data_IF_999504480163
#
_entry.id   IF_999504480163
#
_cell.length_a   1.000
_cell.length_b   1.000
_cell.length_c   1.000
_cell.angle_alpha   90.00
_cell.angle_beta   90.00
_cell.angle_gamma   90.00
#
_symmetry.space_group_name_H-M   'P 1'
#
loop_
_entity.id
_entity.type
_entity.pdbx_description
1 polymer ?
#
# COMPACT_ATOMS: atom_id res chain seq x y z
N UNK A 1 17.25 -17.41 43.26
CA UNK A 1 16.26 -17.48 41.79
C UNK A 1 16.11 -16.35 41.15
N UNK A 2 16.84 -16.01 40.60
CA UNK A 2 16.62 -14.48 39.31
C UNK A 2 15.82 -15.06 37.99
N UNK A 3 14.66 -14.52 37.94
CA UNK A 3 13.91 -14.48 36.86
C UNK A 3 14.52 -13.66 36.05
N UNK A 4 15.09 -14.19 34.69
CA UNK A 4 15.88 -13.77 33.25
C UNK A 4 14.03 -13.21 32.02
N UNK A 5 13.97 -11.74 33.02
CA UNK A 5 13.07 -11.56 31.99
C UNK A 5 13.93 -11.44 30.35
N UNK A 6 13.33 -11.97 29.72
CA UNK A 6 14.11 -12.07 27.79
C UNK A 6 13.33 -10.75 27.09
N UNK A 7 14.68 -10.26 27.23
CA UNK A 7 14.49 -8.71 26.61
C UNK A 7 14.92 -8.93 24.50
N UNK A 8 14.00 -10.12 24.24
CA UNK A 8 13.77 -10.68 23.25
C UNK A 8 13.45 -10.33 21.63
N UNK A 9 12.51 -8.98 22.41
CA UNK A 9 12.12 -8.08 20.99
C UNK A 9 11.80 -6.52 21.57
N UNK A 10 13.12 -6.41 21.63
CA UNK A 10 13.51 -4.62 21.17
C UNK A 10 13.73 -4.96 19.78
N UNK A 11 12.98 -4.45 19.13
CA UNK A 11 12.75 -3.49 17.95
C UNK A 11 14.06 -2.95 17.88
N UNK A 12 14.76 -4.23 17.04
CA UNK A 12 16.21 -3.21 16.33
C UNK A 12 15.48 -2.69 15.33
N UNK A 13 14.45 -1.19 15.69
CA UNK A 13 14.33 -0.22 14.12
C UNK A 13 15.71 -0.13 14.26
N UNK A 14 16.49 -0.56 13.06
CA UNK A 14 18.08 -0.40 12.66
C UNK A 14 17.62 1.07 12.36
N UNK A 15 18.13 2.24 13.05
CA UNK A 15 18.55 3.48 12.68
C UNK A 15 19.10 2.95 11.52
N UNK A 16 18.89 2.01 10.05
CA UNK A 16 19.48 2.13 9.07
C UNK A 16 18.89 3.67 8.18
N UNK A 17 19.62 5.06 8.20
CA UNK A 17 19.83 5.74 7.11
C UNK A 17 18.53 5.04 5.87
N UNK A 18 17.53 5.62 6.18
CA UNK A 18 16.46 5.42 5.49
C UNK A 18 17.46 6.65 4.54
N UNK A 19 17.64 6.41 3.33
CA UNK A 19 18.11 6.99 2.29
C UNK A 19 17.49 8.49 2.14
N UNK A 20 18.47 9.39 2.70
CA UNK A 20 17.87 10.92 2.57
C UNK A 20 16.87 11.02 1.22
N UNK A 21 17.11 10.45 0.10
CA UNK A 21 16.09 10.33 -0.88
C UNK A 21 14.48 9.79 -0.79
N UNK A 22 15.01 8.26 0.00
CA UNK A 22 13.22 7.61 0.72
C UNK A 22 12.90 8.76 1.64
N UNK A 23 13.66 9.17 2.53
CA UNK A 23 12.79 10.17 3.22
C UNK A 23 12.42 11.31 2.56
N UNK A 24 12.63 12.14 1.64
CA UNK A 24 12.43 13.13 0.78
C UNK A 24 11.45 12.52 -0.04
N UNK A 25 10.62 11.50 -0.32
CA UNK A 25 10.08 11.16 -1.37
C UNK A 25 8.92 11.12 -0.39
N UNK A 26 9.02 10.23 0.99
CA UNK A 26 7.67 10.36 1.56
C UNK A 26 7.09 11.69 2.75
N UNK A 27 8.19 12.93 2.40
CA UNK A 27 7.79 14.09 3.12
C UNK A 27 7.10 14.87 1.78
N UNK A 28 7.68 14.56 1.00
CA UNK A 28 6.96 15.40 -0.09
C UNK A 28 5.43 14.66 -0.74
N UNK A 29 5.41 13.06 -0.56
CA UNK A 29 3.95 12.29 -0.58
C UNK A 29 2.88 13.05 0.99
N UNK A 30 3.84 13.13 1.78
CA UNK A 30 2.48 13.97 2.77
C UNK A 30 2.38 15.08 2.64
N UNK A 31 3.21 15.64 2.60
CA UNK A 31 3.14 17.34 1.62
C UNK A 31 1.56 17.29 0.63
N UNK A 32 1.81 16.54 -0.34
CA UNK A 32 0.80 16.75 -1.12
C UNK A 32 -0.59 15.82 -1.19
N UNK A 33 -0.44 15.07 -0.46
CA UNK A 33 -2.04 14.13 0.08
C UNK A 33 -2.29 15.65 1.04
N UNK A 34 -1.82 16.13 2.06
CA UNK A 34 -2.02 17.30 2.85
C UNK A 34 -2.81 18.21 1.95
N UNK A 35 -2.20 18.73 1.01
CA UNK A 35 -2.34 19.93 0.03
C UNK A 35 -3.80 19.63 -0.90
N UNK A 36 -3.81 18.21 -1.34
CA UNK A 36 -4.85 17.98 -2.35
C UNK A 36 -6.66 17.59 -0.91
N UNK A 37 -5.69 17.53 -0.09
CA UNK A 37 -7.31 17.56 0.90
C UNK A 37 -7.58 19.06 1.65
N UNK A 38 -6.32 19.78 1.62
CA UNK A 38 -7.32 21.05 1.55
C UNK A 38 -7.65 21.68 0.87
N UNK A 39 -7.49 20.99 -0.64
CA UNK A 39 -7.98 21.62 -1.65
C UNK A 39 -9.75 21.05 -1.86
N UNK A 40 -9.69 20.14 -0.56
CA UNK A 40 -11.67 19.38 -0.67
C UNK A 40 -10.87 18.09 -1.63
N UNK A 41 -10.10 17.54 -1.72
CA UNK A 41 -10.24 15.68 -2.47
C UNK A 41 -10.36 15.27 -1.08
N UNK A 42 -10.91 14.28 -1.43
CA UNK A 42 -11.34 12.95 -0.58
C UNK A 42 -10.36 11.49 -0.46
N UNK A 43 -9.74 11.14 0.33
CA UNK A 43 -8.71 10.43 0.17
C UNK A 43 -9.12 8.54 -0.15
N UNK A 44 -8.96 8.26 -1.20
CA UNK A 44 -9.11 6.91 -1.61
C UNK A 44 -8.00 5.97 -1.34
N UNK A 45 -7.49 4.97 -1.25
CA UNK A 45 -6.64 3.80 -1.42
C UNK A 45 -7.16 2.68 -2.57
N UNK A 46 -6.38 2.34 -3.44
CA UNK A 46 -7.09 1.66 -4.45
C UNK A 46 -5.81 0.45 -4.37
N UNK A 47 -5.76 -0.56 -4.12
CA UNK A 47 -5.03 -1.50 -4.43
C UNK A 47 -5.50 -3.19 -5.18
N UNK A 48 -4.54 -3.88 -5.06
CA UNK A 48 -4.21 -5.72 -5.52
C UNK A 48 -4.19 -6.16 -4.35
N UNK A 49 -4.63 -7.23 -4.19
CA UNK A 49 -4.10 -7.79 -2.92
C UNK A 49 -4.23 -9.77 -3.55
N UNK A 50 -3.10 -10.44 -3.07
CA UNK A 50 -2.70 -11.65 -3.89
C UNK A 50 -3.46 -12.57 -2.70
N UNK A 51 -4.12 -13.86 -2.70
CA UNK A 51 -4.32 -14.63 -2.14
C UNK A 51 -4.20 -16.31 -2.67
N UNK A 52 -2.89 -16.53 -2.43
CA UNK A 52 -2.36 -17.90 -2.97
C UNK A 52 -3.66 -18.72 -2.27
N UNK A 53 -4.08 -19.83 -3.54
CA UNK A 53 -5.41 -21.06 -3.63
C UNK A 53 -5.05 -21.88 -2.57
N UNK A 54 -3.79 -22.07 -1.81
CA UNK A 54 -3.74 -23.17 -0.65
C UNK A 54 -4.51 -22.59 0.61
N UNK A 55 -4.21 -21.10 0.29
CA UNK A 55 -4.86 -20.55 1.33
C UNK A 55 -6.58 -20.53 1.77
N UNK A 56 -7.50 -20.84 1.11
CA UNK A 56 -8.50 -21.33 0.43
C UNK A 56 -9.09 -22.45 0.15
N UNK A 57 -8.15 -23.56 0.28
CA UNK A 57 -8.18 -24.94 -0.09
C UNK A 57 -8.01 -25.49 1.50
N UNK A 58 -7.11 -25.31 2.02
CA UNK A 58 -6.64 -25.61 3.16
C UNK A 58 -5.49 -26.55 3.25
N UNK A 59 -4.67 -26.43 1.75
CA UNK A 59 -3.88 -27.23 1.64
C UNK A 59 -2.55 -26.99 2.02
N UNK A 60 -1.79 -27.88 2.58
CA UNK A 60 -0.49 -28.12 2.70
C UNK A 60 0.44 -27.75 1.74
N UNK A 61 1.18 -26.41 1.80
CA UNK A 61 2.18 -25.60 0.99
C UNK A 61 3.31 -26.64 0.86
N UNK A 62 3.41 -27.69 1.47
CA UNK A 62 4.70 -28.43 1.35
C UNK A 62 4.68 -29.69 0.64
N UNK A 63 3.51 -30.14 0.13
CA UNK A 63 3.38 -31.28 -0.29
C UNK A 63 4.15 -30.48 -1.74
N UNK A 64 5.02 -31.59 -2.82
CA UNK A 64 5.64 -31.36 -3.26
C UNK A 64 5.44 -31.34 -4.96
N UNK A 65 4.44 -31.66 -5.24
CA UNK A 65 3.50 -31.67 -6.45
C UNK A 65 2.60 -30.17 -6.40
N UNK A 66 2.88 -29.14 -6.04
CA UNK A 66 2.52 -27.78 -6.14
C UNK A 66 3.98 -26.56 -6.96
N UNK A 67 3.93 -27.27 -8.19
CA UNK A 67 5.03 -26.86 -9.30
C UNK A 67 4.66 -24.81 -9.51
N UNK A 68 3.21 -24.78 -8.95
CA UNK A 68 2.83 -22.88 -9.01
C UNK A 68 1.24 -23.38 -8.94
N UNK A 69 1.23 -22.77 -7.46
CA UNK A 69 -0.09 -22.59 -6.28
C UNK A 69 -0.25 -21.34 -7.05
N UNK A 70 -1.72 -21.47 -8.24
CA UNK A 70 -2.59 -20.32 -8.74
C UNK A 70 -2.91 -19.33 -7.20
N UNK A 71 -2.51 -18.34 -7.77
CA UNK A 71 -2.70 -16.78 -6.95
C UNK A 71 -4.54 -16.45 -7.39
N UNK A 72 -5.05 -16.11 -6.42
CA UNK A 72 -6.00 -15.06 -6.83
C UNK A 72 -6.06 -13.69 -6.38
N UNK A 73 -5.88 -12.80 -7.14
CA UNK A 73 -5.42 -11.35 -7.49
C UNK A 73 -7.20 -10.87 -6.88
N UNK A 74 -7.66 -9.98 -5.77
CA UNK A 74 -8.29 -8.82 -5.57
C UNK A 74 -8.05 -7.59 -5.90
N UNK A 75 -8.59 -7.11 -6.31
CA UNK A 75 -8.35 -5.35 -7.05
C UNK A 75 -9.82 -4.56 -6.05
N UNK A 76 -9.49 -4.43 -5.33
CA UNK A 76 -10.26 -3.20 -3.85
C UNK A 76 -10.04 -1.66 -3.75
N UNK A 77 -10.79 -1.30 -3.52
CA UNK A 77 -10.54 0.35 -3.07
C UNK A 77 -11.55 0.54 -1.55
N UNK A 78 -10.63 1.67 -0.81
CA UNK A 78 -11.14 2.08 0.90
C UNK A 78 -11.10 3.43 0.79
N UNK A 79 -11.82 4.52 1.45
CA UNK A 79 -11.66 5.41 2.10
C UNK A 79 -11.51 5.78 3.70
N UNK A 80 -11.84 6.55 4.01
CA UNK A 80 -11.77 7.09 5.34
C UNK A 80 -12.71 6.36 5.72
N UNK A 81 -14.24 6.11 5.02
CA UNK A 81 -15.66 5.93 5.08
C UNK A 81 -16.04 4.22 5.30
N UNK A 82 -14.88 3.76 5.06
CA UNK A 82 -14.89 2.23 4.70
C UNK A 82 -14.23 1.46 3.19
N UNK A 83 -14.76 0.68 3.19
CA UNK A 83 -14.74 0.05 1.09
C UNK A 83 -15.45 1.24 0.87
N UNK A 84 -15.03 1.07 -0.51
CA UNK A 84 -15.55 1.95 -1.51
C UNK A 84 -16.96 0.94 -1.96
N UNK A 85 -17.99 1.55 -2.08
CA UNK A 85 -18.98 0.81 -2.86
C UNK A 85 -18.73 0.45 -4.11
N UNK A 86 -17.68 -0.04 -4.86
CA UNK A 86 -17.05 -0.48 -6.15
C UNK A 86 -17.23 -2.08 -6.08
N UNK A 87 -17.92 -2.92 -7.09
CA UNK A 87 -17.87 -4.23 -6.62
C UNK A 87 -16.01 -4.54 -7.11
N UNK A 88 -15.74 -4.95 -5.80
CA UNK A 88 -14.19 -5.83 -6.10
C UNK A 88 -14.36 -6.84 -7.55
N UNK A 89 -13.09 -6.91 -8.19
CA UNK A 89 -12.51 -7.65 -9.08
C UNK A 89 -11.81 -8.77 -8.41
N UNK A 90 -12.05 -10.09 -9.41
CA UNK A 90 -11.23 -11.21 -8.58
C UNK A 90 -10.95 -11.81 -10.09
N UNK A 91 -9.25 -11.65 -10.15
CA UNK A 91 -8.40 -12.01 -11.17
C UNK A 91 -7.95 -13.55 -10.34
N UNK A 92 -7.64 -14.92 -11.19
CA UNK A 92 -6.83 -15.82 -11.35
C UNK A 92 -5.86 -15.70 -11.72
N UNK A 93 -4.69 -15.65 -11.26
CA UNK A 93 -3.39 -15.27 -11.62
C UNK A 93 -2.63 -16.87 -11.92
N UNK A 94 -3.05 -17.32 -13.17
CA UNK A 94 -1.68 -18.65 -13.88
C UNK A 94 -0.65 -18.12 -14.48
N UNK A 95 -0.13 -19.18 -15.41
CA UNK A 95 1.16 -18.46 -16.33
C UNK A 95 -0.16 -18.16 -17.42
N UNK A 96 -1.40 -18.21 -17.84
CA UNK A 96 -1.94 -17.95 -18.99
C UNK A 96 -2.71 -16.37 -19.32
N UNK A 97 -2.54 -16.06 -18.11
CA UNK A 97 -3.68 -14.71 -18.29
C UNK A 97 -2.98 -13.76 -17.45
N UNK A 98 -2.46 -12.72 -18.03
CA UNK A 98 -1.24 -11.30 -17.42
C UNK A 98 -2.25 -9.89 -18.17
N UNK A 99 -3.16 -10.10 -18.38
CA UNK A 99 -3.88 -9.09 -19.15
C UNK A 99 -4.53 -8.16 -18.18
N UNK A 100 -4.75 -6.91 -18.53
CA UNK A 100 -5.02 -6.06 -17.76
C UNK A 100 -6.39 -5.90 -18.27
N UNK A 101 -7.26 -5.42 -17.11
CA UNK A 101 -8.34 -5.20 -17.25
C UNK A 101 -9.21 -3.70 -18.38
N UNK A 102 -9.05 -3.66 -19.36
CA UNK A 102 -8.92 -2.36 -19.90
C UNK A 102 -10.47 -1.60 -19.41
N UNK A 103 -10.46 -0.24 -19.20
CA UNK A 103 -11.51 0.14 -18.76
C UNK A 103 -12.11 0.16 -17.58
N UNK A 104 -11.39 -0.93 -16.23
CA UNK A 104 -11.75 -1.03 -15.11
C UNK A 104 -11.34 0.17 -14.19
N UNK A 105 -10.05 0.67 -14.83
CA UNK A 105 -10.13 2.16 -13.74
C UNK A 105 -10.96 3.60 -13.91
N UNK A 106 -11.42 2.88 -15.06
CA UNK A 106 -12.67 4.40 -15.37
C UNK A 106 -14.13 3.83 -14.61
N UNK A 107 -13.86 2.68 -14.81
CA UNK A 107 -15.62 2.42 -13.99
C UNK A 107 -15.13 2.99 -12.50
N UNK A 108 -14.29 2.57 -11.87
CA UNK A 108 -14.02 2.93 -10.73
C UNK A 108 -13.87 4.10 -10.08
N UNK A 109 -13.24 4.99 -11.27
CA UNK A 109 -13.32 6.73 -10.94
C UNK A 109 -14.56 7.46 -11.53
N UNK A 110 -15.33 6.84 -12.47
CA UNK A 110 -16.80 6.76 -12.21
C UNK A 110 -17.94 6.73 -11.28
N UNK A 111 -17.46 5.59 -10.52
CA UNK A 111 -18.15 5.61 -8.93
C UNK A 111 -17.54 6.36 -8.08
N UNK A 112 -16.02 6.54 -7.98
CA UNK A 112 -15.34 7.24 -7.17
C UNK A 112 -16.09 8.63 -7.16
N UNK A 113 -16.12 9.24 -8.19
CA UNK A 113 -16.90 10.57 -8.64
C UNK A 113 -18.50 10.81 -8.21
N UNK A 114 -19.25 9.92 -8.31
CA UNK A 114 -20.59 10.00 -7.95
C UNK A 114 -20.79 9.66 -6.51
N UNK A 115 -19.74 8.87 -5.53
CA UNK A 115 -20.24 8.76 -4.80
C UNK A 115 -19.51 9.78 -3.51
N UNK A 116 -18.23 10.48 -3.84
CA UNK A 116 -17.40 10.90 -3.37
C UNK A 116 -16.77 12.21 -3.58
N UNK A 117 -17.10 12.19 -4.78
CA UNK A 117 -17.13 13.97 -5.71
C UNK A 117 -15.24 13.79 -6.27
N UNK A 118 -14.64 15.05 -5.66
CA UNK A 118 -13.06 14.56 -6.35
C UNK A 118 -12.40 13.71 -5.53
N UNK A 119 -11.64 13.09 -5.64
CA UNK A 119 -10.84 12.25 -4.71
C UNK A 119 -9.09 12.25 -5.22
N UNK A 120 -8.47 12.30 -4.31
CA UNK A 120 -7.13 11.79 -4.57
C UNK A 120 -6.93 10.47 -3.92
N UNK A 121 -6.63 9.77 -5.62
CA UNK A 121 -6.61 8.17 -5.51
C UNK A 121 -5.08 7.81 -4.98
N UNK A 122 -5.05 6.91 -4.28
CA UNK A 122 -3.49 7.06 -3.17
C UNK A 122 -3.36 4.97 -3.99
N UNK A 123 -2.35 5.30 -5.01
CA UNK A 123 -2.12 3.57 -5.85
C UNK A 123 -0.57 2.90 -4.88
N UNK A 124 -0.19 2.23 -4.57
CA UNK A 124 0.84 1.60 -4.52
C UNK A 124 1.20 1.14 -5.90
N UNK A 125 2.36 1.48 -6.28
CA UNK A 125 3.33 0.73 -7.40
C UNK A 125 3.60 -0.48 -6.87
N UNK A 126 3.45 -1.45 -7.97
CA UNK A 126 4.00 -2.69 -8.26
C UNK A 126 5.27 -2.73 -8.39
N UNK A 127 6.46 -2.81 -7.64
CA UNK A 127 7.88 -3.18 -8.47
C UNK A 127 7.64 -4.55 -8.16
N UNK A 128 7.38 -5.14 -9.65
CA UNK A 128 7.59 -6.28 -10.14
C UNK A 128 8.34 -7.47 -9.53
N UNK A 129 8.11 -8.06 -8.52
CA UNK A 129 8.82 -9.20 -7.56
C UNK A 129 9.93 -10.21 -8.85
N UNK A 130 10.25 -9.56 -9.63
CA UNK A 130 11.01 -10.03 -11.00
C UNK A 130 12.41 -9.86 -10.77
N UNK A 131 12.90 -8.84 -9.42
CA UNK A 131 13.88 -9.07 -9.60
C UNK A 131 14.65 -10.04 -8.99
N UNK A 132 14.77 -11.46 -9.48
CA UNK A 132 15.34 -12.22 -9.40
C UNK A 132 16.43 -13.12 -10.27
N UNK A 133 16.79 -12.00 -11.58
CA UNK A 133 17.23 -12.01 -13.04
C UNK A 133 18.02 -10.39 -13.68
N UNK A 134 18.38 -10.16 -12.80
CA UNK A 134 19.78 -8.94 -13.76
C UNK A 134 19.87 -8.26 -12.80
N UNK A 135 21.36 -8.79 -12.23
CA UNK A 135 22.17 -7.95 -12.31
C UNK A 135 22.69 -7.43 -13.07
N UNK A 136 23.48 -6.52 -13.58
CA UNK A 136 24.37 -5.86 -15.32
C UNK A 136 23.58 -5.16 -15.90
N UNK A 137 23.33 -4.18 -16.16
CA UNK A 137 23.05 -3.26 -17.17
C UNK A 137 22.42 -2.11 -16.95
N UNK A 138 23.78 -0.83 -16.82
CA UNK A 138 23.66 0.83 -17.17
C UNK A 138 23.09 1.46 -15.52
N UNK A 139 23.98 2.17 -15.64
CA UNK A 139 23.90 3.57 -15.09
C UNK A 139 23.62 4.49 -15.86
N UNK A 140 22.71 5.40 -15.24
CA UNK A 140 22.27 6.76 -16.31
C UNK A 140 20.72 6.60 -16.49
N UNK A 141 20.23 7.11 -15.20
CA UNK A 141 18.31 7.57 -15.75
C UNK A 141 18.65 8.63 -14.39
N UNK A 142 19.38 9.92 -14.27
CA UNK A 142 19.33 10.88 -13.81
C UNK A 142 18.15 11.94 -14.65
N UNK A 143 17.28 11.60 -15.13
CA UNK A 143 16.82 12.28 -16.14
C UNK A 143 15.34 12.08 -16.54
N UNK A 144 13.99 11.61 -15.40
CA UNK A 144 12.77 11.10 -15.89
C UNK A 144 11.90 11.43 -14.86
N UNK A 145 11.83 12.72 -13.78
CA UNK A 145 11.19 13.17 -13.57
C UNK A 145 10.13 14.56 -14.22
N UNK A 146 8.54 13.47 -14.38
CA UNK A 146 7.88 14.50 -15.55
C UNK A 146 7.59 13.52 -16.91
N UNK A 147 7.00 12.70 -16.93
CA UNK A 147 6.57 12.11 -17.90
C UNK A 147 5.37 11.18 -16.84
N UNK A 148 3.96 11.60 -18.10
CA UNK A 148 2.61 11.13 -17.15
C UNK A 148 2.89 9.40 -17.74
N UNK A 149 3.46 9.13 -16.27
CA UNK A 149 3.44 7.60 -15.99
C UNK A 149 1.99 7.09 -15.26
N UNK A 150 1.69 6.17 -16.37
CA UNK A 150 0.58 5.24 -16.04
C UNK A 150 1.08 4.41 -14.88
N UNK A 151 0.38 4.67 -13.53
CA UNK A 151 0.78 3.97 -12.59
C UNK A 151 0.00 2.21 -12.81
N UNK A 152 0.99 1.06 -13.03
CA UNK A 152 0.55 -0.18 -13.52
C UNK A 152 0.06 -1.13 -12.26
N UNK A 153 -0.72 -1.52 -11.80
CA UNK A 153 -1.10 -2.50 -10.59
C UNK A 153 -0.90 -3.81 -11.41
N UNK A 154 -1.10 -5.06 -10.96
CA UNK A 154 -0.96 -6.48 -11.43
C UNK A 154 -1.47 -6.19 -12.69
N UNK A 155 -3.49 -6.43 -11.91
CA UNK A 155 -4.73 -6.94 -13.11
C UNK A 155 -5.31 -5.75 -13.32
N UNK A 156 -4.73 -4.30 -13.12
CA UNK A 156 -5.42 -2.30 -13.54
C UNK A 156 -4.17 -1.56 -13.83
N UNK A 157 -4.73 -1.16 -15.01
CA UNK A 157 -3.59 -0.16 -15.24
C UNK A 157 -4.48 1.56 -14.72
N UNK A 158 -3.79 2.69 -13.94
CA UNK A 158 -4.40 3.30 -13.47
C UNK A 158 -3.61 4.83 -14.02
N UNK A 159 -4.26 4.96 -15.08
CA UNK A 159 -3.88 6.17 -15.59
C UNK A 159 -3.86 7.70 -15.20
N UNK A 160 -3.35 8.91 -15.24
CA UNK A 160 -3.33 10.06 -14.75
C UNK A 160 -4.46 10.85 -15.67
N UNK A 161 -4.37 10.62 -16.76
CA UNK A 161 -5.47 11.53 -17.48
C UNK A 161 -6.84 11.11 -16.99
N UNK A 162 -7.22 9.73 -17.24
CA UNK A 162 -8.43 9.09 -17.05
C UNK A 162 -8.86 9.77 -15.56
N UNK A 163 -7.79 9.34 -14.51
CA UNK A 163 -8.28 9.82 -12.85
C UNK A 163 -8.74 11.25 -12.96
N UNK A 164 -7.65 12.30 -14.00
CA UNK A 164 -8.46 14.00 -13.93
C UNK A 164 -9.38 14.46 -14.40
N UNK A 165 -9.67 13.50 -15.85
CA UNK A 165 -10.83 14.06 -16.62
C UNK A 165 -12.24 13.29 -15.93
N UNK A 166 -11.76 12.82 -14.68
CA UNK A 166 -13.01 12.04 -13.95
C UNK A 166 -12.87 13.00 -12.57
N UNK A 167 -12.00 14.28 -12.57
CA UNK A 167 -11.99 15.01 -11.32
C UNK A 167 -11.27 14.66 -9.97
N UNK A 168 -10.18 13.71 -10.56
CA UNK A 168 -9.31 13.03 -9.27
C UNK A 168 -7.74 13.13 -9.55
N UNK A 169 -7.01 13.26 -9.18
CA UNK A 169 -5.81 12.96 -9.11
C UNK A 169 -5.25 11.99 -8.25
N UNK A 170 -4.24 10.91 -9.04
CA UNK A 170 -3.42 10.22 -8.68
C UNK A 170 -2.37 10.33 -7.90
N UNK A 171 -2.14 9.92 -6.84
CA UNK A 171 -0.44 9.99 -5.95
C UNK A 171 -0.06 8.30 -5.42
N UNK A 172 1.15 8.24 -6.32
CA UNK A 172 1.53 6.88 -5.94
C UNK A 172 2.09 7.00 -4.33
N UNK A 173 1.88 5.93 -3.62
CA UNK A 173 2.43 5.70 -2.26
C UNK A 173 4.25 5.58 -2.62
N UNK A 174 4.90 5.87 -1.52
CA UNK A 174 6.13 5.74 -2.05
C UNK A 174 6.33 4.72 -1.09
N UNK A 175 7.27 3.88 -1.74
CA UNK A 175 8.26 2.42 -1.22
C UNK A 175 9.58 3.08 -0.48
N UNK A 176 9.61 2.43 0.73
CA UNK A 176 9.14 0.97 1.72
C UNK A 176 7.64 1.75 2.84
N UNK A 177 6.71 2.86 2.68
CA UNK A 177 5.96 3.06 3.20
C UNK A 177 4.76 2.39 2.94
N UNK A 178 4.61 1.18 2.68
CA UNK A 178 3.49 0.45 2.83
C UNK A 178 2.61 0.25 3.50
N UNK A 179 3.02 0.79 5.41
CA UNK A 179 1.98 0.98 6.51
C UNK A 179 1.12 2.56 6.07
N UNK A 180 1.36 3.12 5.65
CA UNK A 180 1.00 4.12 5.38
C UNK A 180 -0.49 3.88 4.34
N UNK A 181 -0.97 3.09 4.09
CA UNK A 181 -1.75 2.56 3.06
C UNK A 181 -2.74 1.41 4.38
N UNK A 182 -4.06 1.51 4.65
CA UNK A 182 -5.02 1.27 5.75
C UNK A 182 -5.36 -0.59 4.88
N UNK A 183 -5.25 -0.42 4.03
CA UNK A 183 -6.07 -1.49 2.76
C UNK A 183 -4.97 -2.95 3.43
N UNK A 184 -3.95 -2.46 3.65
CA UNK A 184 -2.90 -4.56 4.40
C UNK A 184 -3.30 -4.45 5.28
N UNK A 185 -3.80 -3.66 6.29
CA UNK A 185 -4.03 -4.46 7.40
C UNK A 185 -5.60 -4.95 7.48
N UNK A 186 -6.76 -4.16 6.87
CA UNK A 186 -7.70 -4.67 6.65
C UNK A 186 -7.64 -6.21 5.69
N UNK A 187 -6.88 -6.47 4.86
CA UNK A 187 -6.70 -7.50 4.04
C UNK A 187 -5.85 -8.76 5.02
N UNK A 188 -5.23 -8.18 6.18
CA UNK A 188 -4.95 -9.18 6.79
C UNK A 188 -6.00 -9.53 7.70
N UNK A 189 -6.62 -8.89 8.10
CA UNK A 189 -8.26 -9.16 8.72
C UNK A 189 -9.22 -10.23 7.80
N UNK A 190 -9.12 -10.37 6.97
CA UNK A 190 -9.99 -10.77 5.73
C UNK A 190 -8.88 -12.19 5.28
N UNK A 191 -7.75 -12.34 5.28
CA UNK A 191 -7.15 -13.55 4.94
C UNK A 191 -7.41 -14.30 6.56
N UNK A 192 -7.46 -13.99 8.07
CA UNK A 192 -7.38 -14.61 8.87
C UNK A 192 -9.08 -14.87 8.90
N UNK A 193 -10.13 -14.34 8.42
CA UNK A 193 -11.28 -14.58 8.05
C UNK A 193 -11.45 -15.94 7.08
N UNK A 194 -10.71 -15.85 6.27
CA UNK A 194 -10.51 -16.89 5.09
C UNK A 194 -9.98 -18.10 5.52
N UNK A 195 -8.97 -18.21 6.20
CA UNK A 195 -8.86 -19.41 6.68
C UNK A 195 -9.24 -19.95 8.02
N UNK A 196 -10.27 -19.19 8.96
CA UNK A 196 -10.84 -19.79 10.25
C UNK A 196 -12.30 -19.94 9.53
N UNK A 197 -12.79 -19.59 8.30
CA UNK A 197 -14.11 -19.84 8.27
C UNK A 197 -14.08 -20.70 6.44
N UNK A 198 -13.24 -20.89 6.49
CA UNK A 198 -12.64 -21.80 5.08
C UNK A 198 -14.18 -23.07 4.63
N UNK A 199 -14.76 -23.61 6.03
CA UNK A 199 -14.93 -25.06 6.13
C UNK A 199 -16.39 -24.22 5.56
N UNK A 200 -16.79 -23.71 6.10
CA UNK A 200 -18.39 -22.88 6.12
C UNK A 200 -19.08 -22.96 4.62
N UNK A 201 -17.87 -22.65 3.56
CA UNK A 201 -18.13 -21.97 2.25
C UNK A 201 -17.85 -23.26 1.26
N UNK A 202 -17.45 -24.15 1.88
CA UNK A 202 -17.07 -25.59 0.99
C UNK A 202 -17.92 -26.50 1.12
N UNK A 203 -18.87 -26.71 -0.21
CA UNK A 203 -19.81 -27.72 -0.79
C UNK A 203 -19.40 -28.69 -0.99
N UNK A 204 -19.57 -29.94 -0.17
CA UNK A 204 -18.79 -31.26 -0.90
C UNK A 204 -19.68 -32.11 -1.39
N UNK A 205 -19.79 -32.50 -2.49
CA UNK A 205 -20.23 -33.58 -3.34
C UNK A 205 -19.83 -34.70 -3.53
N UNK A 206 -20.50 -36.08 -3.01
CA UNK A 206 -19.91 -37.37 -3.57
C UNK A 206 -20.75 -38.15 -4.06
N UNK A 207 -20.20 -38.04 -5.60
CA UNK A 207 -20.57 -39.13 -6.54
C UNK A 207 -19.98 -40.43 -6.23
N UNK A 208 -20.77 -42.02 -6.76
CA UNK A 208 -20.31 -42.96 -6.64
C UNK A 208 -19.03 -43.28 -7.34
N UNK A 209 -18.54 -42.31 -8.12
CA UNK A 209 -16.71 -42.81 -8.29
C UNK A 209 -15.88 -41.18 -8.45
N UNK A 210 -16.49 -39.78 -7.90
CA UNK A 210 -15.76 -38.83 -7.56
C UNK A 210 -16.31 -38.01 -6.22
N UNK A 211 -15.23 -37.49 -5.60
CA UNK A 211 -15.59 -36.98 -4.85
C UNK A 211 -14.71 -35.21 -5.32
N UNK A 212 -15.81 -34.52 -5.21
CA UNK A 212 -15.56 -32.75 -5.05
C UNK A 212 -16.03 -32.00 -4.21
N UNK A 213 -14.61 -30.59 -4.06
CA UNK A 213 -15.26 -30.15 -3.50
C UNK A 213 -15.46 -28.74 -3.82
N UNK A 214 -16.64 -28.10 -3.93
CA UNK A 214 -16.79 -26.65 -4.61
C UNK A 214 -16.45 -25.55 -3.21
N UNK A 215 -15.71 -24.70 -3.53
CA UNK A 215 -15.93 -23.18 -2.66
C UNK A 215 -16.30 -22.35 -3.09
N UNK A 216 -17.46 -21.42 -2.38
CA UNK A 216 -18.09 -20.08 -2.52
C UNK A 216 -17.17 -19.00 -2.95
N UNK A 217 -16.21 -19.27 -3.06
CA UNK A 217 -15.11 -18.30 -2.95
C UNK A 217 -15.16 -16.47 -3.16
N UNK A 218 -16.22 -16.34 -3.77
CA UNK A 218 -17.13 -14.85 -4.00
C UNK A 218 -17.48 -14.56 -2.72
N UNK A 219 -18.88 -15.39 -2.39
CA UNK A 219 -19.38 -15.56 -1.41
C UNK A 219 -18.13 -15.38 0.37
N UNK A 220 -17.11 -16.25 0.42
CA UNK A 220 -16.17 -15.85 1.28
C UNK A 220 -15.44 -13.88 1.31
N UNK A 221 -15.33 -14.19 -0.01
CA UNK A 221 -14.57 -12.79 0.16
C UNK A 221 -15.44 -11.53 0.48
N UNK A 222 -17.23 -11.90 -0.22
CA UNK A 222 -17.74 -10.78 -0.13
C UNK A 222 -18.35 -10.89 2.12
N UNK A 223 -18.80 -12.02 2.39
CA UNK A 223 -19.14 -11.87 3.71
C UNK A 223 -17.85 -11.54 4.68
N UNK A 224 -16.49 -11.83 4.24
CA UNK A 224 -15.25 -11.51 4.87
C UNK A 224 -14.81 -9.73 4.67
N UNK A 225 -15.30 -9.30 3.75
CA UNK A 225 -15.51 -7.58 3.40
C UNK A 225 -16.21 -6.92 4.24
N UNK A 226 -17.72 -7.70 4.42
CA UNK A 226 -18.93 -7.12 5.04
C UNK A 226 -18.27 -7.22 6.70
N UNK A 227 -17.38 -8.06 7.41
CA UNK A 227 -16.72 -8.17 8.36
C UNK A 227 -16.14 -6.99 9.10
N UNK A 228 -15.54 -6.45 8.19
CA UNK A 228 -14.61 -5.25 8.26
C UNK A 228 -15.70 -4.04 8.65
N UNK A 229 -16.16 -3.76 9.65
CA UNK A 229 -17.45 -2.97 10.36
C UNK A 229 -16.38 -1.22 10.35
N UNK A 230 -17.38 -0.48 10.15
CA UNK A 230 -16.79 1.17 9.91
C UNK A 230 -15.98 1.81 10.95
N UNK A 231 -16.43 1.35 11.91
CA UNK A 231 -15.47 1.38 13.68
C UNK A 231 -13.69 0.83 13.54
N UNK A 232 -13.97 -0.57 13.07
CA UNK A 232 -12.44 -1.18 12.50
C UNK A 232 -11.60 -0.19 11.52
N UNK A 233 -12.63 -0.21 10.82
CA UNK A 233 -11.91 0.93 9.67
C UNK A 233 -11.33 1.84 10.39
N UNK A 234 -12.24 3.26 11.26
CA UNK A 234 -12.23 4.10 11.49
C UNK A 234 -10.62 3.86 12.77
N UNK A 235 -10.70 3.14 13.40
CA UNK A 235 -9.35 2.72 14.07
C UNK A 235 -7.70 2.69 13.28
N UNK A 236 -8.09 1.49 12.06
CA UNK A 236 -6.84 1.26 10.90
C UNK A 236 -6.36 2.59 10.34
N UNK A 237 -7.43 3.37 9.81
CA UNK A 237 -7.43 5.56 9.33
C UNK A 237 -6.77 6.07 10.57
N UNK A 238 -7.14 6.07 11.70
CA UNK A 238 -6.79 7.05 12.64
C UNK A 238 -5.01 6.05 13.18
N UNK A 239 -4.33 4.85 12.90
CA UNK A 239 -3.51 5.00 13.34
C UNK A 239 -2.16 5.07 12.05
N UNK A 240 -2.85 4.40 10.65
CA UNK A 240 -2.17 5.18 10.01
C UNK A 240 -1.71 7.22 9.50
N UNK A 241 -3.11 7.41 10.33
CA UNK A 241 -2.91 8.87 10.55
C UNK A 241 -1.87 9.42 11.66
N UNK A 242 -1.84 8.36 12.55
CA UNK A 242 -1.01 8.97 13.72
C UNK A 242 0.37 8.57 13.42
N UNK A 243 0.73 7.47 12.79
CA UNK A 243 1.88 7.08 11.70
C UNK A 243 2.63 8.88 10.83
N UNK A 244 1.98 9.26 10.25
CA UNK A 244 1.80 10.18 9.55
C UNK A 244 2.14 11.46 10.48
N UNK A 245 1.11 11.56 11.37
CA UNK A 245 1.95 13.13 12.20
C UNK A 245 3.07 12.48 12.95
N UNK A 246 3.23 11.55 13.70
CA UNK A 246 4.55 10.84 14.53
C UNK A 246 5.62 11.32 13.17
N UNK A 247 5.59 11.18 12.22
CA UNK A 247 6.50 11.25 11.25
C UNK A 247 6.74 12.47 10.73
N UNK A 248 5.97 13.51 10.34
CA UNK A 248 5.57 14.61 10.50
C UNK A 248 5.88 15.80 11.60
N UNK A 249 5.90 15.39 13.03
CA UNK A 249 6.51 16.31 14.18
C UNK A 249 7.96 16.07 14.80
N UNK A 250 8.55 14.41 14.04
CA UNK A 250 9.78 14.22 13.76
C UNK A 250 10.62 15.14 13.27
N UNK A 251 9.98 15.20 11.91
CA UNK A 251 10.52 16.87 10.56
C UNK A 251 10.55 17.86 11.30
N UNK A 252 9.34 18.73 11.90
CA UNK A 252 9.72 19.72 12.70
C UNK A 252 10.37 19.61 13.47
N UNK A 253 10.93 18.98 14.56
CA UNK A 253 12.07 18.75 15.36
C UNK A 253 13.10 18.99 14.88
N UNK A 254 13.58 18.14 13.27
CA UNK A 254 14.66 17.81 12.46
C UNK A 254 14.95 19.54 12.11
N UNK A 255 13.79 20.14 11.29
CA UNK A 255 13.96 21.22 11.14
C UNK A 255 14.32 22.72 12.06
N UNK A 256 13.96 22.36 12.80
CA UNK A 256 13.67 23.62 14.23
C UNK A 256 14.94 23.29 14.47
N UNK A 257 15.74 21.98 14.87
CA UNK A 257 17.19 22.18 15.15
C UNK A 257 18.29 22.12 14.57
N UNK A 258 17.74 21.86 12.74
CA UNK A 258 19.01 22.68 11.88
C UNK A 258 19.01 23.99 11.97
N UNK A 259 17.74 24.77 12.02
CA UNK A 259 17.99 25.70 11.82
C UNK A 259 18.39 26.94 13.70
N UNK A 260 18.36 25.75 14.29
CA UNK A 260 18.85 26.41 15.60
C UNK A 260 20.13 26.32 15.62
N UNK A 261 20.54 25.75 14.98
CA UNK A 261 22.18 25.46 14.52
C UNK A 261 23.10 26.22 14.15
N UNK A 262 22.35 26.99 12.84
CA UNK A 262 22.71 27.75 11.53
C UNK A 262 22.83 29.26 12.69
N UNK A 263 22.36 29.56 13.63
CA UNK A 263 22.68 30.46 14.03
C UNK A 263 23.46 30.77 15.18
N UNK A 264 24.26 30.18 15.35
CA UNK A 264 25.39 30.00 16.27
C UNK A 264 26.79 29.97 15.88
N UNK A 265 27.09 29.76 14.59
CA UNK A 265 28.17 29.94 14.39
C UNK A 265 28.56 31.47 13.35
N UNK A 266 27.72 32.24 13.34
CA UNK A 266 28.09 33.59 12.69
C UNK A 266 28.57 34.88 13.88
N UNK A 267 28.87 34.30 14.67
CA UNK A 267 29.72 35.55 15.66
C UNK A 267 31.12 35.13 16.19
N UNK A 268 31.93 34.66 15.50
CA UNK A 268 33.55 35.00 15.46
C UNK A 268 33.83 34.89 14.29
N UNK A 269 34.12 35.96 13.74
CA UNK A 269 35.68 36.48 12.80
C UNK A 269 34.93 37.61 12.59
N UNK A 270 35.99 38.69 12.95
CA UNK A 270 35.79 40.05 13.19
C UNK A 270 36.86 40.79 14.07
N UNK A 271 37.80 40.72 13.71
CA UNK A 271 39.03 41.66 14.91
C UNK A 271 40.01 41.53 13.41
N UNK A 272 40.34 43.18 12.87
CA UNK A 272 40.98 42.86 12.30
C UNK A 272 41.85 44.12 12.71
N UNK A 273 43.29 43.68 13.10
CA UNK A 273 44.14 44.59 13.79
C UNK A 273 45.36 45.01 13.11
N UNK A 274 45.00 46.42 13.66
CA UNK A 274 45.79 47.27 12.62
C UNK A 274 47.18 47.79 13.03
N UNK A 275 48.60 47.06 12.29
CA UNK A 275 49.62 47.96 12.79
C UNK A 275 50.37 49.00 13.11
N UNK A 276 51.07 49.01 13.35
CA UNK A 276 51.81 50.55 14.10
C UNK A 276 52.96 50.68 12.62
N UNK A 277 53.44 52.33 12.71
CA UNK A 277 54.33 52.33 11.72
C UNK A 277 56.07 51.84 11.45
#
# INVERSE_FOLDING_TARGET
MLRFANPLLRHIIHRNLFDSIVRKQCLQYIKNLRRLQCEGFKTIFLGETDIPEYLITGENPSDENMVQNPVWSIVHAGSSQGWVPWKYRMFLRDELCTRQEEGLFLEFCSVAQKVYGKCVIVVREERQIHERKQNEIAEDKGALLHASSVINLTSISCCPEVAKASGHELLPLPTPYNYLNPLDSAWSSLKWFIINNRKEFCLRSIDSVYSYQYILFSDMIGKGIDRMTPNKWKMLINKVRRCRMLLGSAVITTILNQVGTSTKDKKKEGKWVVGPM
#
